data_IF_564765977322
#
_entry.id   IF_564765977322
#
_cell.length_a   1.000
_cell.length_b   1.000
_cell.length_c   1.000
_cell.angle_alpha   90.00
_cell.angle_beta   90.00
_cell.angle_gamma   90.00
#
_symmetry.space_group_name_H-M   'P 1'
#
loop_
_entity.id
_entity.type
_entity.pdbx_description
1 polymer ?
#
# COMPACT_ATOMS: atom_id res chain seq x y z
N UNK A 1 10.66 21.00 55.07
CA UNK A 1 8.99 20.60 54.94
C UNK A 1 8.36 20.34 53.60
N UNK A 2 9.22 18.79 53.63
CA UNK A 2 7.95 17.66 54.61
C UNK A 2 6.69 17.31 53.85
N UNK A 3 6.24 16.25 53.24
CA UNK A 3 5.00 15.60 53.34
C UNK A 3 4.84 14.75 52.02
N UNK A 4 6.00 13.97 51.68
CA UNK A 4 5.12 12.60 51.38
C UNK A 4 4.17 11.75 51.91
N UNK A 5 3.04 11.59 51.48
CA UNK A 5 2.18 10.35 52.03
C UNK A 5 1.35 9.48 50.95
N UNK A 6 0.68 8.04 51.14
CA UNK A 6 1.00 7.35 49.92
C UNK A 6 -0.34 6.71 49.37
N UNK A 7 -0.11 5.40 48.83
CA UNK A 7 -0.33 4.37 48.12
C UNK A 7 -1.66 4.36 48.83
N UNK A 8 -2.69 3.59 47.86
CA UNK A 8 -3.96 2.51 48.07
C UNK A 8 -3.85 2.15 46.38
N UNK A 9 -3.55 0.65 46.56
CA UNK A 9 -3.66 -0.41 45.49
C UNK A 9 -4.67 -1.04 46.47
N UNK A 10 -5.84 -1.19 45.09
CA UNK A 10 -6.78 -1.87 45.62
C UNK A 10 -7.36 -3.15 44.85
N UNK A 11 -6.95 -4.53 45.74
CA UNK A 11 -6.73 -5.74 45.26
C UNK A 11 -8.29 -6.02 44.88
N UNK A 12 -8.26 -6.44 43.21
CA UNK A 12 -9.92 -7.19 42.97
C UNK A 12 -9.63 -8.27 43.20
N UNK A 13 -10.43 -8.77 44.15
CA UNK A 13 -10.78 -10.49 44.36
C UNK A 13 -11.16 -11.25 43.32
N UNK A 14 -10.41 -11.99 42.88
CA UNK A 14 -11.40 -13.15 41.72
C UNK A 14 -12.10 -14.17 42.64
N UNK A 15 -13.53 -13.76 42.43
CA UNK A 15 -14.68 -14.74 42.25
C UNK A 15 -14.99 -15.97 41.99
N UNK A 16 -14.32 -17.15 42.73
CA UNK A 16 -14.56 -18.81 42.14
C UNK A 16 -15.87 -19.07 42.50
N UNK A 17 -16.63 -19.06 41.35
CA UNK A 17 -18.17 -19.82 41.19
C UNK A 17 -17.76 -21.23 40.91
N UNK A 18 -18.19 -22.05 41.99
CA UNK A 18 -18.41 -23.38 42.10
C UNK A 18 -19.71 -23.69 42.35
N UNK A 19 -20.21 -24.64 41.06
CA UNK A 19 -21.80 -25.37 40.82
C UNK A 19 -21.31 -26.40 42.17
N UNK A 20 -22.46 -26.48 43.00
CA UNK A 20 -22.62 -27.54 43.81
C UNK A 20 -22.89 -28.97 43.14
N UNK A 21 -22.59 -29.96 44.29
CA UNK A 21 -22.93 -31.43 43.92
C UNK A 21 -24.51 -31.54 43.90
N UNK A 22 -25.21 -32.47 42.88
CA UNK A 22 -26.34 -33.41 42.97
C UNK A 22 -25.94 -34.27 41.77
N UNK A 23 -25.32 -36.02 42.84
CA UNK A 23 -24.96 -36.84 42.24
C UNK A 23 -26.20 -38.03 42.97
N UNK A 24 -27.39 -37.99 42.26
CA UNK A 24 -28.36 -39.25 42.73
C UNK A 24 -27.87 -40.50 42.29
N UNK A 25 -27.38 -41.45 43.47
CA UNK A 25 -27.41 -42.85 42.86
C UNK A 25 -28.50 -43.49 42.56
N UNK A 26 -28.53 -43.67 40.99
CA UNK A 26 -29.44 -44.75 40.21
C UNK A 26 -28.78 -46.55 41.15
N UNK A 27 -29.07 -46.53 41.86
CA UNK A 27 -29.27 -48.38 41.98
C UNK A 27 -29.35 -49.21 40.86
N UNK A 28 -28.68 -49.40 39.78
CA UNK A 28 -28.99 -50.98 38.63
C UNK A 28 -28.52 -51.63 39.05
N UNK A 29 -29.30 -52.97 40.02
CA UNK A 29 -29.24 -54.31 40.25
C UNK A 29 -29.19 -54.67 38.72
N UNK A 30 -28.23 -55.71 38.33
CA UNK A 30 -28.37 -56.55 36.63
C UNK A 30 -29.28 -57.83 37.14
N UNK A 31 -30.08 -58.44 36.68
CA UNK A 31 -30.75 -59.73 36.82
C UNK A 31 -29.38 -60.63 36.65
N UNK A 32 -29.35 -61.72 37.45
CA UNK A 32 -28.76 -62.90 37.06
C UNK A 32 -29.04 -63.72 36.38
N UNK A 33 -29.29 -63.63 35.10
CA UNK A 33 -30.09 -64.95 34.35
C UNK A 33 -29.01 -65.68 34.28
N UNK A 34 -28.72 -67.16 34.72
CA UNK A 34 -27.97 -67.96 34.35
C UNK A 34 -28.99 -68.77 33.63
N UNK A 35 -28.63 -69.04 31.87
CA UNK A 35 -29.36 -70.06 31.32
C UNK A 35 -28.32 -70.38 30.53
N UNK A 36 -27.90 -71.59 30.91
CA UNK A 36 -27.22 -72.81 30.19
C UNK A 36 -28.31 -73.57 29.71
N UNK A 37 -27.86 -73.32 28.45
CA UNK A 37 -28.93 -74.72 27.23
C UNK A 37 -28.36 -74.10 25.96
N UNK A 38 -27.44 -74.79 25.45
CA UNK A 38 -27.65 -76.03 24.77
C UNK A 38 -27.62 -75.51 23.25
N UNK A 39 -26.35 -75.23 22.43
CA UNK A 39 -25.97 -76.12 21.20
C UNK A 39 -27.05 -76.38 20.24
N UNK A 40 -27.93 -75.80 19.47
CA UNK A 40 -28.65 -76.21 18.42
C UNK A 40 -27.97 -74.98 17.02
N UNK A 41 -26.98 -76.01 16.67
CA UNK A 41 -26.25 -75.57 14.96
C UNK A 41 -27.61 -75.05 14.37
N UNK A 42 -27.90 -73.77 13.90
CA UNK A 42 -28.21 -73.39 12.94
C UNK A 42 -27.53 -72.34 12.34
N UNK A 43 -27.20 -73.64 11.04
CA UNK A 43 -25.62 -72.38 10.29
C UNK A 43 -26.32 -71.26 9.67
N UNK A 44 -26.04 -70.22 9.80
CA UNK A 44 -26.60 -69.10 9.07
C UNK A 44 -26.66 -69.18 7.04
N UNK A 45 -27.60 -68.78 6.74
CA UNK A 45 -27.84 -69.26 5.46
C UNK A 45 -26.22 -68.82 4.57
N UNK A 46 -26.11 -69.21 3.72
CA UNK A 46 -24.28 -69.26 3.08
C UNK A 46 -24.64 -67.98 2.36
N UNK A 47 -24.50 -66.66 2.62
CA UNK A 47 -24.37 -65.45 2.20
C UNK A 47 -23.57 -65.97 0.71
N UNK A 48 -23.81 -65.60 -0.33
CA UNK A 48 -22.38 -65.93 -1.37
C UNK A 48 -21.49 -65.14 -0.99
N UNK A 49 -20.25 -66.08 -0.58
CA UNK A 49 -18.96 -65.31 -0.60
C UNK A 49 -18.47 -64.36 -1.74
N UNK A 50 -18.55 -62.89 -1.39
CA UNK A 50 -18.31 -62.08 -2.62
C UNK A 50 -17.44 -62.16 -3.07
N UNK A 51 -16.55 -62.19 -4.16
CA UNK A 51 -15.45 -63.29 -4.73
C UNK A 51 -14.80 -61.56 -4.23
N UNK A 52 -13.23 -61.73 -4.28
CA UNK A 52 -12.39 -60.90 -3.37
C UNK A 52 -12.71 -59.61 -4.64
N UNK A 53 -12.78 -59.81 -5.59
CA UNK A 53 -12.65 -58.76 -7.43
C UNK A 53 -13.85 -58.33 -6.64
N UNK A 54 -15.20 -58.67 -6.44
CA UNK A 54 -16.29 -57.80 -6.21
C UNK A 54 -16.32 -56.95 -4.66
N UNK A 55 -15.08 -57.46 -3.74
CA UNK A 55 -15.18 -56.56 -2.66
C UNK A 55 -14.17 -55.52 -2.74
N UNK A 56 -13.09 -55.44 -3.83
CA UNK A 56 -12.45 -54.77 -4.48
C UNK A 56 -12.87 -53.73 -5.18
N UNK A 57 -13.52 -53.76 -6.13
CA UNK A 57 -14.82 -53.45 -6.75
C UNK A 57 -15.58 -51.97 -5.54
N UNK A 58 -16.49 -52.79 -4.99
CA UNK A 58 -17.36 -51.85 -4.16
C UNK A 58 -16.25 -50.53 -3.04
N UNK A 59 -15.14 -51.20 -2.70
CA UNK A 59 -14.32 -50.62 -2.37
C UNK A 59 -13.56 -49.30 -3.02
N UNK A 60 -13.12 -49.36 -4.26
CA UNK A 60 -12.78 -48.73 -4.73
C UNK A 60 -13.48 -47.88 -5.26
N UNK A 61 -14.85 -48.16 -5.78
CA UNK A 61 -15.89 -47.31 -5.99
C UNK A 61 -15.96 -46.42 -5.04
N UNK A 62 -15.87 -47.00 -3.67
CA UNK A 62 -16.41 -46.00 -2.30
C UNK A 62 -15.12 -45.18 -2.22
N UNK A 63 -13.67 -45.51 -2.56
CA UNK A 63 -12.38 -44.72 -2.80
C UNK A 63 -12.52 -43.78 -3.70
N UNK A 64 -12.73 -43.71 -5.19
CA UNK A 64 -12.58 -42.91 -5.81
C UNK A 64 -14.04 -42.17 -5.56
N UNK A 65 -15.05 -41.90 -5.53
CA UNK A 65 -15.65 -41.24 -4.93
C UNK A 65 -15.68 -40.13 -3.72
N UNK A 66 -14.68 -41.00 -2.60
CA UNK A 66 -14.08 -40.11 -1.58
C UNK A 66 -12.97 -39.00 -2.00
N UNK A 67 -12.49 -39.58 -2.90
CA UNK A 67 -11.11 -39.06 -3.80
C UNK A 67 -11.66 -37.48 -4.54
N UNK A 68 -12.70 -38.13 -5.72
CA UNK A 68 -13.17 -37.44 -6.15
C UNK A 68 -13.31 -35.67 -5.51
N UNK A 69 -14.58 -36.27 -4.37
CA UNK A 69 -15.55 -35.50 -2.73
C UNK A 69 -14.23 -34.23 -2.92
N UNK A 70 -12.78 -34.89 -2.33
CA UNK A 70 -11.69 -33.88 -1.74
C UNK A 70 -11.31 -33.01 -2.79
N UNK A 71 -11.09 -33.27 -4.06
CA UNK A 71 -10.70 -32.58 -5.10
C UNK A 71 -11.29 -31.66 -5.19
N UNK A 72 -12.66 -31.98 -5.63
CA UNK A 72 -13.78 -30.52 -5.76
C UNK A 72 -13.79 -29.54 -4.93
N UNK A 73 -13.99 -30.10 -3.33
CA UNK A 73 -14.08 -29.41 -2.50
C UNK A 73 -12.66 -28.51 -2.26
N UNK A 74 -11.43 -29.16 -2.32
CA UNK A 74 -10.42 -28.13 -2.42
C UNK A 74 -10.43 -27.06 -3.36
N UNK A 75 -10.89 -27.79 -4.42
CA UNK A 75 -10.91 -26.50 -5.53
C UNK A 75 -11.86 -25.61 -5.42
N UNK A 76 -12.90 -25.85 -4.99
CA UNK A 76 -14.66 -25.11 -4.22
C UNK A 76 -13.90 -23.90 -3.48
N UNK A 77 -12.83 -24.50 -2.44
CA UNK A 77 -12.18 -23.78 -1.28
C UNK A 77 -11.18 -22.36 -1.90
N UNK A 78 -10.06 -22.97 -3.12
CA UNK A 78 -9.31 -22.57 -3.51
C UNK A 78 -9.90 -21.14 -4.48
N UNK A 79 -10.93 -21.46 -4.80
CA UNK A 79 -11.96 -20.89 -5.64
C UNK A 79 -12.55 -19.77 -4.80
N UNK A 80 -13.24 -19.91 -3.59
CA UNK A 80 -13.89 -18.66 -3.20
C UNK A 80 -13.11 -18.13 -1.77
N UNK A 81 -11.39 -18.60 -1.37
CA UNK A 81 -10.91 -17.79 -0.49
C UNK A 81 -10.69 -16.51 -1.13
N UNK A 82 -10.11 -16.14 -2.81
CA UNK A 82 -9.80 -15.08 -3.11
C UNK A 82 -11.22 -14.02 -2.67
N UNK A 83 -12.62 -14.72 -3.23
CA UNK A 83 -13.47 -13.14 -3.12
C UNK A 83 -13.77 -13.07 -1.33
N UNK A 84 -13.68 -14.20 -0.70
CA UNK A 84 -13.64 -14.41 0.49
C UNK A 84 -13.02 -13.18 1.42
N UNK A 85 -11.63 -12.88 0.88
CA UNK A 85 -10.44 -12.25 1.41
C UNK A 85 -11.04 -11.12 0.75
N UNK A 86 -10.96 -10.73 -0.37
CA UNK A 86 -11.44 -9.62 -1.03
C UNK A 86 -12.84 -8.83 -0.27
N UNK A 87 -13.98 -9.64 0.40
CA UNK A 87 -15.00 -9.42 1.19
C UNK A 87 -14.07 -8.77 2.10
N UNK A 88 -13.85 -9.54 2.83
CA UNK A 88 -12.53 -9.61 4.57
C UNK A 88 -12.06 -7.99 4.17
N UNK A 89 -10.87 -7.69 3.04
CA UNK A 89 -10.27 -6.69 3.09
C UNK A 89 -11.21 -5.47 2.89
N UNK A 90 -12.19 -5.87 2.11
CA UNK A 90 -13.34 -4.42 1.84
C UNK A 90 -14.09 -4.05 3.02
N UNK A 91 -14.25 -4.74 3.91
CA UNK A 91 -14.76 -4.81 5.20
C UNK A 91 -13.93 -4.13 6.45
N UNK A 92 -12.90 -4.33 6.24
CA UNK A 92 -11.89 -4.23 7.17
C UNK A 92 -10.86 -2.91 7.22
N UNK A 93 -10.95 -2.63 5.55
CA UNK A 93 -9.70 -2.29 5.05
C UNK A 93 -8.32 -2.78 5.01
N UNK A 94 -8.03 -3.87 5.49
CA UNK A 94 -6.69 -4.24 5.32
C UNK A 94 -6.05 -4.61 4.06
N UNK A 95 -4.99 -4.09 3.85
CA UNK A 95 -4.10 -3.95 2.77
C UNK A 95 -4.20 -2.94 1.65
N UNK A 96 -5.51 -1.61 2.39
CA UNK A 96 -5.42 -0.39 1.81
C UNK A 96 -6.36 -0.65 0.74
N UNK A 97 -6.91 -1.58 0.26
CA UNK A 97 -8.32 -1.45 -0.23
C UNK A 97 -9.36 -0.32 0.33
N UNK A 98 -10.13 0.65 -0.43
CA UNK A 98 -10.49 1.47 0.08
C UNK A 98 -11.88 0.61 0.88
N UNK A 99 -12.11 0.75 1.68
CA UNK A 99 -13.46 1.10 2.51
C UNK A 99 -14.42 2.35 1.28
N UNK A 100 -15.30 1.34 0.93
CA UNK A 100 -16.22 2.44 0.11
C UNK A 100 -17.39 3.32 1.17
N UNK A 101 -16.60 3.46 2.46
CA UNK A 101 -16.89 4.66 3.27
C UNK A 101 -15.92 5.01 3.96
N UNK A 102 -14.47 5.20 4.15
CA UNK A 102 -13.59 6.23 4.45
C UNK A 102 -12.44 6.03 3.87
N UNK A 103 -12.96 6.55 2.46
CA UNK A 103 -11.11 7.25 1.80
C UNK A 103 -11.04 8.41 2.27
N UNK A 104 -9.92 8.97 2.20
CA UNK A 104 -9.50 10.24 2.41
C UNK A 104 -9.96 11.33 1.47
N UNK A 105 -10.75 10.54 0.34
CA UNK A 105 -11.27 11.50 -0.53
C UNK A 105 -13.13 11.41 -0.61
N UNK A 106 -13.24 11.07 0.57
CA UNK A 106 -15.03 10.88 0.81
C UNK A 106 -15.48 11.79 0.54
N UNK A 107 -16.17 12.57 -0.10
CA UNK A 107 -17.10 14.28 0.13
C UNK A 107 -17.84 14.20 1.47
N UNK A 108 -18.03 13.08 2.21
CA UNK A 108 -18.17 13.78 3.74
C UNK A 108 -17.08 14.50 4.23
N UNK A 109 -15.70 14.61 4.05
CA UNK A 109 -14.13 14.93 4.03
C UNK A 109 -14.39 16.25 3.90
N UNK A 110 -14.99 16.56 2.48
CA UNK A 110 -15.14 17.81 1.68
C UNK A 110 -15.90 18.55 2.45
N UNK A 111 -16.33 18.90 3.71
CA UNK A 111 -17.43 19.70 4.12
C UNK A 111 -16.55 20.40 4.87
N UNK A 112 -16.32 21.79 4.56
CA UNK A 112 -15.70 23.26 5.33
C UNK A 112 -16.09 23.06 6.88
N UNK A 113 -15.42 23.13 7.82
CA UNK A 113 -15.40 22.89 9.45
C UNK A 113 -15.62 24.90 9.44
N UNK A 114 -17.00 25.34 8.82
CA UNK A 114 -17.18 26.78 9.34
C UNK A 114 -16.69 27.37 11.02
N UNK A 115 -16.23 26.78 11.67
CA UNK A 115 -16.50 27.16 13.31
C UNK A 115 -15.00 27.21 13.50
N UNK A 116 -13.79 26.32 12.49
CA UNK A 116 -12.26 26.06 12.75
C UNK A 116 -11.68 27.54 12.16
N UNK A 117 -10.64 27.72 12.93
CA UNK A 117 -9.57 28.43 11.98
C UNK A 117 -8.93 28.41 10.66
N UNK A 118 -8.78 29.32 9.89
CA UNK A 118 -8.50 29.37 8.50
C UNK A 118 -6.91 29.49 8.55
N UNK A 119 -6.07 28.24 7.77
CA UNK A 119 -4.92 27.84 7.65
C UNK A 119 -4.06 29.02 6.90
N UNK A 120 -3.33 29.32 7.29
CA UNK A 120 -2.36 30.08 5.93
C UNK A 120 -1.56 28.97 5.25
N UNK A 121 -2.12 28.93 3.98
CA UNK A 121 -0.91 28.21 3.40
C UNK A 121 -0.42 28.70 2.32
N UNK A 122 1.07 28.65 2.56
CA UNK A 122 2.04 29.76 2.06
C UNK A 122 2.92 28.33 0.75
N UNK A 123 3.23 29.17 -0.37
CA UNK A 123 3.10 28.61 -1.23
C UNK A 123 5.27 29.03 -2.12
N UNK A 124 5.71 27.77 -1.68
CA UNK A 124 7.72 28.38 -1.98
C UNK A 124 7.41 27.49 -3.37
N UNK A 125 8.54 28.04 -4.09
CA UNK A 125 8.93 27.63 -5.38
C UNK A 125 10.28 27.45 -5.61
N UNK A 126 11.41 26.12 -5.74
CA UNK A 126 12.44 26.50 -5.50
C UNK A 126 13.22 25.41 -7.25
N UNK A 127 14.17 25.66 -7.15
CA UNK A 127 14.57 25.10 -8.22
C UNK A 127 16.17 24.61 -8.07
N UNK A 128 16.88 23.50 -8.90
CA UNK A 128 17.94 22.78 -8.83
C UNK A 128 18.98 23.66 -9.95
N UNK A 129 20.12 24.25 -9.33
CA UNK A 129 20.84 25.25 -10.30
C UNK A 129 20.96 24.72 -11.98
N UNK A 130 21.44 23.45 -11.85
CA UNK A 130 21.19 22.86 -13.21
C UNK A 130 19.97 22.71 -14.28
N UNK A 131 18.67 23.15 -13.72
CA UNK A 131 17.50 23.44 -14.08
C UNK A 131 17.33 24.46 -14.38
N UNK A 132 17.49 24.82 -15.83
CA UNK A 132 17.50 26.56 -16.05
C UNK A 132 15.79 26.89 -16.62
N UNK A 133 15.12 26.76 -15.32
CA UNK A 133 13.67 27.00 -15.78
C UNK A 133 13.70 28.11 -14.48
N UNK A 134 12.59 29.12 -14.74
CA UNK A 134 11.97 30.12 -14.42
C UNK A 134 10.56 29.17 -13.34
N UNK A 135 10.60 29.12 -12.43
CA UNK A 135 9.74 28.51 -11.47
C UNK A 135 8.76 29.30 -10.40
N UNK A 136 7.56 30.02 -10.54
CA UNK A 136 7.44 30.64 -9.90
C UNK A 136 5.83 30.57 -9.36
N UNK A 137 5.88 30.58 -7.81
CA UNK A 137 3.84 30.59 -7.79
C UNK A 137 3.43 31.95 -8.20
N UNK A 138 2.10 32.08 -8.52
CA UNK A 138 1.32 32.73 -9.14
C UNK A 138 0.55 33.69 -7.83
N UNK A 139 0.38 32.68 -6.64
CA UNK A 139 -0.23 33.36 -5.17
C UNK A 139 1.09 33.26 -4.27
N UNK A 140 1.35 33.84 -3.44
CA UNK A 140 2.38 33.70 -2.35
C UNK A 140 1.49 32.75 -1.57
N UNK A 141 0.48 33.13 -0.90
CA UNK A 141 -0.35 32.46 0.06
C UNK A 141 -1.87 32.51 -0.16
N UNK A 142 -2.64 31.55 -0.01
CA UNK A 142 -4.08 31.60 0.81
C UNK A 142 -4.43 30.83 1.77
N UNK A 143 -5.48 31.53 2.36
CA UNK A 143 -6.02 30.96 3.23
C UNK A 143 -7.39 29.94 3.19
N UNK A 144 -7.45 29.04 3.83
CA UNK A 144 -8.41 27.74 3.89
C UNK A 144 -9.13 27.69 4.76
N UNK A 145 -9.95 26.92 4.74
CA UNK A 145 -10.52 26.20 6.03
C UNK A 145 -10.04 24.51 6.05
N UNK A 146 -10.11 24.40 6.97
CA UNK A 146 -10.36 22.49 6.94
C UNK A 146 -11.36 21.80 6.31
N UNK A 147 -11.22 21.13 5.35
CA UNK A 147 -12.25 20.05 4.75
C UNK A 147 -12.64 21.35 3.28
N UNK A 148 -11.77 22.83 2.82
CA UNK A 148 -12.16 23.07 2.20
C UNK A 148 -11.02 22.86 0.80
N UNK A 149 -11.62 22.82 -0.29
CA UNK A 149 -10.87 22.55 -1.30
C UNK A 149 -10.36 23.77 -2.04
N UNK A 150 -9.21 23.66 -2.17
CA UNK A 150 -8.64 25.13 -2.65
C UNK A 150 -7.16 24.97 -3.71
N UNK A 151 -7.29 25.78 -4.74
CA UNK A 151 -6.53 25.94 -6.05
C UNK A 151 -5.39 26.70 -6.08
N UNK A 152 -4.26 26.35 -6.35
CA UNK A 152 -3.11 27.07 -6.23
C UNK A 152 -2.26 27.03 -7.62
N UNK A 153 -1.71 27.98 -8.43
CA UNK A 153 -1.07 27.99 -9.67
C UNK A 153 -0.15 28.31 -9.40
N UNK A 154 1.14 27.36 -10.13
CA UNK A 154 2.55 27.71 -10.78
C UNK A 154 2.68 27.99 -11.84
N UNK A 155 3.68 29.16 -12.40
CA UNK A 155 4.47 29.03 -13.42
C UNK A 155 5.61 28.83 -13.35
N UNK A 156 5.72 27.55 -14.48
CA UNK A 156 6.90 27.48 -15.13
C UNK A 156 7.02 27.95 -16.57
N UNK A 157 8.88 28.11 -17.15
CA UNK A 157 9.26 28.59 -18.25
C UNK A 157 10.67 28.01 -18.10
N UNK A 158 11.02 27.16 -19.38
CA UNK A 158 12.24 26.90 -19.66
C UNK A 158 12.98 27.85 -20.46
N UNK A 159 13.98 28.65 -20.09
CA UNK A 159 14.44 29.99 -20.27
C UNK A 159 15.30 29.30 -21.23
N UNK A 160 16.23 27.63 -21.33
CA UNK A 160 17.08 27.13 -22.78
C UNK A 160 16.28 26.96 -23.70
N UNK A 161 17.40 26.81 -24.98
CA UNK A 161 17.35 26.74 -25.97
C UNK A 161 17.18 25.28 -26.62
N UNK A 162 16.97 24.53 -25.67
CA UNK A 162 16.67 23.30 -26.10
C UNK A 162 15.44 22.49 -24.63
N UNK A 163 14.72 20.95 -25.52
CA UNK A 163 13.80 20.80 -24.74
C UNK A 163 14.26 19.69 -23.58
N UNK A 164 13.78 20.03 -22.26
CA UNK A 164 14.52 19.96 -21.32
C UNK A 164 13.31 18.97 -20.04
N UNK A 165 13.51 17.60 -19.43
CA UNK A 165 12.60 17.25 -18.60
C UNK A 165 12.89 17.45 -17.42
N UNK A 166 11.79 17.98 -16.63
CA UNK A 166 11.63 18.29 -15.12
C UNK A 166 10.88 16.98 -14.44
N UNK A 167 11.64 17.02 -13.27
CA UNK A 167 10.69 16.26 -12.01
C UNK A 167 10.62 16.92 -10.69
N UNK A 168 10.03 17.08 -9.93
CA UNK A 168 9.64 17.98 -8.76
C UNK A 168 9.27 16.71 -7.53
N UNK A 169 9.86 17.54 -6.62
CA UNK A 169 9.78 16.95 -5.20
C UNK A 169 9.12 17.91 -4.38
N UNK A 170 8.21 17.49 -3.40
CA UNK A 170 7.48 18.21 -2.70
C UNK A 170 7.75 17.95 -1.29
N UNK A 171 7.68 19.26 -0.05
CA UNK A 171 7.91 18.42 1.12
C UNK A 171 7.03 19.84 1.73
N UNK A 172 5.91 19.15 3.11
CA UNK A 172 5.03 20.21 3.71
C UNK A 172 5.20 20.31 5.19
N UNK A 173 5.61 21.75 5.78
CA UNK A 173 5.83 22.21 6.92
C UNK A 173 4.82 22.78 7.30
N UNK A 174 4.51 22.19 8.81
CA UNK A 174 5.42 21.62 9.67
C UNK A 174 4.59 19.90 9.60
N UNK A 175 5.87 19.14 9.45
CA UNK A 175 5.83 17.70 9.60
C UNK A 175 4.52 16.89 9.93
N UNK A 176 3.88 17.81 11.20
CA UNK A 176 2.47 17.47 12.14
C UNK A 176 1.53 17.40 11.54
N UNK A 177 1.57 18.38 10.17
CA UNK A 177 0.13 18.59 9.05
C UNK A 177 0.20 17.95 8.13
N UNK A 178 1.80 17.16 7.68
CA UNK A 178 1.85 16.47 5.89
C UNK A 178 0.73 15.34 5.99
N UNK A 179 0.36 14.67 7.37
CA UNK A 179 -0.45 13.67 6.89
C UNK A 179 -2.19 13.91 6.78
N UNK A 180 -2.27 15.01 7.21
CA UNK A 180 -3.89 15.61 7.21
C UNK A 180 -3.55 16.78 5.92
N UNK A 181 -2.78 16.72 5.00
CA UNK A 181 -2.05 17.91 3.82
C UNK A 181 -2.35 16.73 2.61
N UNK A 182 -3.64 16.60 2.16
CA UNK A 182 -4.24 15.68 1.19
C UNK A 182 -3.98 16.70 -0.38
N UNK A 183 -2.69 16.33 -1.02
CA UNK A 183 -2.53 17.10 -2.56
C UNK A 183 -3.33 16.09 -3.61
N UNK A 184 -4.55 16.55 -4.11
CA UNK A 184 -5.25 15.86 -5.02
C UNK A 184 -4.87 15.24 -6.79
N UNK A 185 -3.91 16.17 -7.03
CA UNK A 185 -3.49 16.71 -8.52
C UNK A 185 -1.97 16.84 -8.45
N UNK A 186 -0.81 16.24 -8.65
CA UNK A 186 0.10 16.77 -8.75
C UNK A 186 1.52 16.11 -10.33
N UNK A 187 1.59 17.65 -10.07
CA UNK A 187 2.73 17.30 -11.34
C UNK A 187 4.04 16.97 -10.91
N UNK A 188 4.15 16.95 -9.60
CA UNK A 188 5.05 16.15 -8.94
C UNK A 188 5.84 15.03 -9.17
N UNK A 189 5.00 14.16 -9.33
CA UNK A 189 5.51 12.78 -9.81
C UNK A 189 5.60 12.08 -11.39
N UNK A 190 4.68 13.44 -11.89
CA UNK A 190 4.93 13.11 -13.56
C UNK A 190 6.15 13.63 -14.34
N UNK A 191 7.07 13.42 -14.72
CA UNK A 191 8.16 13.97 -15.67
C UNK A 191 7.19 14.84 -16.31
N UNK A 192 7.88 16.17 -16.24
CA UNK A 192 7.31 17.68 -16.84
C UNK A 192 8.45 17.96 -17.89
N UNK A 193 7.95 17.78 -19.74
CA UNK A 193 9.19 17.91 -20.71
C UNK A 193 8.05 19.54 -20.95
N UNK A 194 9.44 20.57 -20.69
CA UNK A 194 9.06 21.73 -21.08
C UNK A 194 10.40 22.09 -22.77
N UNK A 195 9.66 22.06 -23.85
CA UNK A 195 10.45 22.40 -25.19
C UNK A 195 11.28 24.19 -24.77
N UNK A 196 12.17 24.74 -25.54
CA UNK A 196 13.00 25.67 -25.36
C UNK A 196 11.61 26.96 -24.97
N UNK A 197 12.12 27.63 -25.15
CA UNK A 197 11.28 28.44 -24.41
C UNK A 197 10.04 28.89 -23.70
N UNK A 198 9.03 27.76 -23.82
CA UNK A 198 8.16 27.17 -23.88
C UNK A 198 7.58 27.54 -21.97
N UNK A 199 6.45 28.25 -21.66
CA UNK A 199 5.73 28.81 -20.73
C UNK A 199 4.37 27.64 -20.26
N UNK A 200 4.37 27.21 -19.52
CA UNK A 200 3.08 26.52 -18.86
C UNK A 200 2.69 27.07 -17.34
N UNK A 201 1.20 26.91 -17.23
CA UNK A 201 0.76 27.14 -15.77
C UNK A 201 0.43 25.51 -15.25
N UNK A 202 0.57 25.33 -14.32
CA UNK A 202 0.96 24.01 -13.54
C UNK A 202 -0.81 24.15 -12.56
N UNK A 203 -1.59 24.09 -12.45
CA UNK A 203 -3.15 24.02 -11.44
C UNK A 203 -2.18 22.93 -10.39
N UNK A 204 -2.71 22.90 -8.88
CA UNK A 204 -2.56 22.49 -7.53
C UNK A 204 -3.70 22.36 -7.03
N UNK A 205 -4.00 21.42 -7.52
CA UNK A 205 -5.41 21.39 -5.91
C UNK A 205 -4.98 20.58 -4.99
N UNK A 206 -5.42 20.90 -3.90
CA UNK A 206 -5.02 20.57 -2.38
C UNK A 206 -6.32 20.60 -1.45
N UNK A 207 -6.56 19.81 -0.18
CA UNK A 207 -7.24 20.70 0.79
C UNK A 207 -6.73 19.82 1.77
N UNK A 208 -6.76 20.48 3.49
CA UNK A 208 -6.53 20.08 4.39
C UNK A 208 -7.41 19.41 4.95
N UNK A 209 -7.49 18.11 5.62
CA UNK A 209 -8.16 17.32 6.07
C UNK A 209 -8.84 17.36 7.87
N UNK A 210 -9.75 17.69 8.02
CA UNK A 210 -10.91 18.07 8.64
C UNK A 210 -10.28 17.42 10.49
N UNK A 211 -9.60 16.40 10.11
CA UNK A 211 -9.14 15.44 11.49
C UNK A 211 -8.08 15.88 11.76
N UNK A 212 -7.17 17.38 11.63
CA UNK A 212 -6.38 17.51 12.48
C UNK A 212 -6.98 18.32 13.29
N UNK A 213 -8.12 18.72 13.44
CA UNK A 213 -8.74 19.45 14.57
C UNK A 213 -8.47 18.93 15.77
N UNK A 214 -8.78 17.15 15.53
CA UNK A 214 -8.87 16.36 16.57
C UNK A 214 -7.82 15.74 17.26
N UNK A 215 -6.89 16.08 16.65
CA UNK A 215 -5.30 15.56 16.89
C UNK A 215 -4.64 17.07 17.74
N UNK A 216 -4.11 16.67 18.93
CA UNK A 216 -3.33 18.19 19.95
C UNK A 216 -2.35 18.53 19.64
N UNK A 217 -1.36 17.27 18.24
CA UNK A 217 -0.07 17.87 17.84
C UNK A 217 -0.60 18.97 17.14
N UNK A 218 -1.86 19.27 16.22
CA UNK A 218 -1.52 20.26 15.23
C UNK A 218 -2.97 21.28 15.55
N UNK A 219 -3.03 21.54 16.83
CA UNK A 219 -3.48 22.68 17.63
C UNK A 219 -3.13 24.05 17.28
N UNK A 220 -1.90 24.35 17.40
CA UNK A 220 -1.31 25.66 16.93
C UNK A 220 -0.56 25.55 15.81
N UNK A 221 -1.25 24.92 14.45
CA UNK A 221 -0.96 24.94 13.10
C UNK A 221 -1.42 26.06 12.53
N UNK A 222 -1.12 27.42 12.11
CA UNK A 222 -1.52 28.34 11.81
C UNK A 222 -1.08 28.78 10.59
N UNK A 223 0.05 28.19 10.35
CA UNK A 223 0.93 28.60 9.04
C UNK A 223 1.33 26.79 8.68
N UNK A 224 1.09 26.87 7.52
CA UNK A 224 1.40 25.53 6.61
C UNK A 224 2.49 26.18 5.21
N UNK A 225 3.70 25.69 5.31
CA UNK A 225 4.41 25.78 3.91
C UNK A 225 4.66 24.10 3.19
N UNK A 226 4.01 24.64 1.97
CA UNK A 226 4.07 23.85 0.92
C UNK A 226 5.68 24.51 0.00
N UNK A 227 5.99 23.61 0.16
CA UNK A 227 7.76 23.83 -0.70
C UNK A 227 7.57 22.85 -2.17
N UNK A 228 7.89 23.15 -3.47
CA UNK A 228 8.47 22.45 -4.22
C UNK A 228 9.80 22.70 -4.90
N UNK A 229 10.17 21.68 -5.20
CA UNK A 229 11.63 21.76 -5.26
C UNK A 229 11.55 20.98 -7.02
N UNK A 230 12.07 21.76 -8.42
CA UNK A 230 12.44 21.04 -9.56
C UNK A 230 13.77 21.15 -9.85
N UNK A 231 14.01 19.36 -10.06
CA UNK A 231 15.21 18.87 -10.48
C UNK A 231 15.42 18.58 -12.02
N UNK A 232 16.28 18.75 -12.49
CA UNK A 232 16.47 18.28 -14.16
C UNK A 232 16.26 16.87 -14.00
N UNK A 233 15.73 15.90 -14.98
CA UNK A 233 15.74 14.48 -15.47
C UNK A 233 16.12 14.34 -16.60
N UNK A 234 16.81 13.16 -16.63
CA UNK A 234 17.31 12.77 -18.31
C UNK A 234 16.99 10.75 -18.35
N UNK A 235 16.22 10.94 -18.97
CA UNK A 235 16.56 9.19 -19.21
C UNK A 235 17.12 8.86 -20.29
N UNK A 236 18.13 8.06 -20.19
CA UNK A 236 19.07 6.64 -21.20
C UNK A 236 18.44 6.71 -22.14
N UNK A 237 19.46 6.15 -23.27
CA UNK A 237 18.24 5.36 -24.59
C UNK A 237 17.62 4.01 -24.68
N UNK A 238 17.77 3.03 -23.07
CA UNK A 238 16.82 2.23 -22.95
C UNK A 238 15.41 2.49 -21.73
N UNK A 239 15.11 4.15 -21.62
CA UNK A 239 14.15 4.87 -20.75
C UNK A 239 14.61 4.75 -19.47
N UNK A 240 15.80 4.30 -18.88
CA UNK A 240 15.80 4.19 -17.32
C UNK A 240 16.41 5.59 -16.76
N UNK A 241 15.95 6.48 -15.79
CA UNK A 241 16.67 7.72 -15.20
C UNK A 241 17.95 7.30 -15.30
N UNK A 242 19.04 8.66 -15.29
CA UNK A 242 19.88 8.97 -14.85
C UNK A 242 20.03 10.15 -14.45
N UNK A 243 21.34 9.78 -13.33
CA UNK A 243 21.27 11.29 -12.29
C UNK A 243 22.04 12.33 -13.02
N UNK A 244 21.85 13.65 -12.58
CA UNK A 244 22.70 14.23 -13.25
C UNK A 244 23.82 14.88 -13.23
N UNK A 245 24.59 13.94 -11.81
CA UNK A 245 25.67 14.21 -11.34
C UNK A 245 26.86 12.94 -12.68
N UNK A 246 27.93 13.94 -13.06
CA UNK A 246 28.79 12.89 -13.87
C UNK A 246 28.95 11.36 -12.85
N UNK A 247 29.17 10.40 -13.37
CA UNK A 247 29.46 8.85 -12.92
C UNK A 247 30.44 8.82 -11.74
N UNK A 248 31.64 9.66 -12.20
CA UNK A 248 32.80 9.76 -10.95
C UNK A 248 32.38 10.58 -9.83
N UNK A 249 31.55 11.60 -9.74
CA UNK A 249 31.00 12.26 -8.16
C UNK A 249 30.49 11.42 -7.98
N UNK A 250 29.36 10.60 -7.86
CA UNK A 250 28.20 9.98 -7.66
C UNK A 250 29.27 8.74 -7.09
N UNK A 251 29.96 7.97 -7.32
CA UNK A 251 31.35 7.13 -6.71
C UNK A 251 32.07 8.00 -5.87
N UNK A 252 32.45 8.70 -6.22
CA UNK A 252 33.25 9.55 -4.98
C UNK A 252 32.40 9.87 -3.71
N UNK A 253 30.77 10.47 -4.03
CA UNK A 253 29.85 10.56 -2.88
C UNK A 253 29.77 9.23 -2.25
N UNK A 254 29.42 8.23 -2.63
CA UNK A 254 28.93 7.01 -2.50
C UNK A 254 30.38 6.19 -1.62
N UNK A 255 31.54 6.38 -1.62
CA UNK A 255 32.84 5.95 -0.73
C UNK A 255 33.59 4.96 -1.87
N UNK A 256 33.29 4.86 -3.48
CA UNK A 256 33.71 4.17 -4.21
C UNK A 256 35.04 4.94 -5.05
N UNK A 257 35.09 6.03 -4.51
CA UNK A 257 36.28 6.77 -5.17
C UNK A 257 37.62 6.19 -5.54
N UNK A 258 37.70 5.17 -4.82
CA UNK A 258 39.07 4.22 -4.63
C UNK A 258 39.09 3.10 -5.42
N UNK A 259 38.18 2.74 -5.90
CA UNK A 259 37.81 1.43 -6.35
C UNK A 259 37.86 1.38 -8.06
N UNK A 260 38.58 0.65 -8.35
CA UNK A 260 38.90 0.46 -9.87
C UNK A 260 36.82 -0.13 -10.53
N UNK A 261 36.29 0.76 -11.19
CA UNK A 261 35.28 0.31 -11.92
C UNK A 261 35.57 -0.35 -13.57
N UNK A 262 34.47 -1.42 -13.25
CA UNK A 262 34.67 -2.16 -14.79
C UNK A 262 34.08 -0.83 -15.44
N UNK A 263 34.85 -0.99 -16.67
CA UNK A 263 34.71 -0.39 -18.16
C UNK A 263 33.63 -0.38 -18.64
N UNK A 264 32.26 0.13 -18.74
CA UNK A 264 31.17 0.23 -19.34
C UNK A 264 31.20 0.45 -20.86
N UNK A 265 31.01 -0.43 -21.70
CA UNK A 265 31.13 -0.64 -22.95
C UNK A 265 30.36 0.97 -23.85
N UNK A 266 30.60 1.15 -24.14
CA UNK A 266 30.37 2.86 -24.85
C UNK A 266 29.63 1.94 -25.72
N UNK A 267 27.98 2.43 -26.04
CA UNK A 267 26.63 2.19 -27.07
C UNK A 267 27.08 2.95 -28.10
N UNK A 268 28.01 4.22 -27.93
CA UNK A 268 28.17 5.57 -28.28
C UNK A 268 28.94 5.44 -29.39
N UNK A 269 29.19 3.99 -30.16
CA UNK A 269 30.74 4.36 -31.09
C UNK A 269 30.27 3.03 -32.46
N UNK A 270 29.19 3.00 -32.48
CA UNK A 270 28.42 2.07 -33.44
C UNK A 270 27.96 3.14 -34.37
N UNK A 271 27.71 4.21 -34.34
CA UNK A 271 26.85 4.77 -35.46
C UNK A 271 27.87 6.25 -36.01
N UNK A 272 28.72 6.26 -35.96
CA UNK A 272 30.06 7.44 -36.67
C UNK A 272 30.59 6.21 -38.09
N UNK A 273 30.25 4.97 -37.93
CA UNK A 273 31.53 4.48 -38.83
C UNK A 273 30.83 4.03 -40.36
N UNK A 274 29.76 3.91 -40.48
CA UNK A 274 28.60 3.74 -41.53
C UNK A 274 28.14 4.74 -42.62
N UNK A 275 29.20 6.10 -42.78
CA UNK A 275 28.90 7.40 -43.20
C UNK A 275 29.74 7.68 -44.32
N UNK A 276 30.60 6.64 -44.80
CA UNK A 276 32.04 7.09 -45.54
C UNK A 276 32.00 6.06 -46.25
N UNK A 277 30.95 5.78 -47.37
CA UNK A 277 31.39 4.49 -48.60
C UNK A 277 30.27 4.52 -49.20
N UNK A 278 29.66 5.85 -49.61
CA UNK A 278 28.80 5.93 -50.81
C UNK A 278 28.94 7.36 -51.67
N UNK A 279 30.54 7.55 -52.24
CA UNK A 279 30.46 8.43 -53.47
C UNK A 279 31.54 7.83 -54.03
N UNK A 280 31.59 6.83 -55.12
CA UNK A 280 32.48 7.27 -56.18
C UNK A 280 31.78 5.95 -57.38
N UNK A 281 31.10 6.17 -58.24
CA UNK A 281 30.60 5.92 -59.93
C UNK A 281 29.53 5.76 -60.22
N UNK A 282 29.21 6.96 -60.66
CA UNK A 282 28.06 7.43 -62.01
C UNK A 282 28.39 9.04 -62.42
N UNK A 283 29.18 8.82 -63.11
CA UNK A 283 29.19 9.86 -64.35
C UNK A 283 30.55 9.26 -65.23
#
# INVERSE_FOLDING_TARGET
>A
MSFLRPLSTTCLRRSSLTPNLLRHPITFRPPLVRSRLASSGQIPPNRPRKTREQVYAEKNRALLLYTTAVIVAGLGVTYAAVPLYRMFCAATGFAGTPNVGSGRFEPSRLVPVENAHRIKVHFNADRSEQLPWSFTPQQKYVNVLPGESSLAFYVAKNKSKEDIIGIATYNVTPDRIAPYFSKVECFCFEEQKLSAGEEVDMPLLFFIDKDMLEDPACRDVEDVVLSYTFFRARRNARGHLEPDAPEDKIQESLGFGNYEHAVKSNTNKVQESSTSTVDKSAT
#
